data_IF_736008911973
#
_entry.id   IF_736008911973
#
_cell.length_a   1.000
_cell.length_b   1.000
_cell.length_c   1.000
_cell.angle_alpha   90.00
_cell.angle_beta   90.00
_cell.angle_gamma   90.00
#
_symmetry.space_group_name_H-M   'P 1'
#
loop_
_entity.id
_entity.type
_entity.pdbx_description
1 polymer ?
#
# COMPACT_ATOMS: atom_id res chain seq x y z
N UNK A 1 -14.50 6.39 -9.85
CA UNK A 1 -13.63 5.69 -8.90
C UNK A 1 -14.44 3.97 -9.56
N UNK A 2 -12.81 3.55 -9.32
CA UNK A 2 -12.94 1.62 -9.41
C UNK A 2 -13.53 1.47 -8.02
N UNK A 3 -15.26 0.85 -9.09
CA UNK A 3 -15.96 0.13 -8.50
C UNK A 3 -15.11 -1.39 -7.95
N UNK A 4 -14.97 -1.39 -6.54
CA UNK A 4 -14.56 -2.89 -6.09
C UNK A 4 -15.73 -3.58 -6.16
N UNK A 5 -15.30 -5.08 -6.66
CA UNK A 5 -16.29 -6.32 -6.92
C UNK A 5 -16.06 -7.58 -5.95
N UNK A 6 -14.91 -7.27 -5.44
CA UNK A 6 -14.65 -9.18 -4.69
C UNK A 6 -13.63 -8.93 -3.38
N UNK A 7 -13.06 -7.87 -3.23
CA UNK A 7 -12.20 -7.68 -2.09
C UNK A 7 -11.85 -5.96 -1.78
N UNK A 8 -12.32 -5.60 -0.58
CA UNK A 8 -12.54 -4.30 0.03
C UNK A 8 -10.87 -4.20 0.59
N UNK A 9 -10.36 -4.05 0.02
CA UNK A 9 -9.02 -3.67 -0.06
C UNK A 9 -9.12 -1.97 0.49
N UNK A 10 -9.76 -1.28 -0.05
CA UNK A 10 -9.59 0.41 0.44
C UNK A 10 -10.38 0.36 2.02
N UNK A 11 -11.00 -0.53 2.61
CA UNK A 11 -11.30 -0.24 3.85
C UNK A 11 -10.00 -0.67 5.00
N UNK A 12 -9.40 -1.90 4.48
CA UNK A 12 -8.52 -2.45 4.99
C UNK A 12 -6.91 -1.63 5.05
N UNK A 13 -6.99 -0.97 3.98
CA UNK A 13 -5.90 0.24 3.70
C UNK A 13 -6.40 1.16 4.71
N UNK A 14 -7.61 1.48 4.95
CA UNK A 14 -8.01 2.98 5.76
C UNK A 14 -7.83 2.25 7.38
N UNK A 15 -8.39 1.01 7.68
CA UNK A 15 -7.73 0.14 9.11
C UNK A 15 -6.30 0.65 9.63
N UNK A 16 -5.99 -0.21 8.60
CA UNK A 16 -4.14 0.45 8.89
C UNK A 16 -3.75 1.58 8.71
N UNK A 17 -4.28 2.55 8.21
CA UNK A 17 -3.30 3.36 8.09
C UNK A 17 -2.24 3.88 7.17
N UNK A 18 -2.60 3.00 6.35
CA UNK A 18 -1.48 3.24 4.95
C UNK A 18 -1.52 4.17 3.95
N UNK A 19 -0.43 4.89 4.32
CA UNK A 19 -0.36 6.37 3.74
C UNK A 19 -0.72 5.57 1.97
N UNK A 20 -1.63 7.36 1.25
CA UNK A 20 -2.55 6.95 0.40
C UNK A 20 -1.11 7.09 -1.01
N UNK A 21 -0.02 7.77 -0.97
CA UNK A 21 1.07 7.32 -1.45
C UNK A 21 1.72 6.02 -1.72
N UNK A 22 1.64 4.91 -0.68
CA UNK A 22 1.85 3.67 -0.71
C UNK A 22 0.99 2.88 -1.34
N UNK A 23 -0.21 3.13 -0.86
CA UNK A 23 -1.56 2.56 -1.65
C UNK A 23 -1.48 2.65 -3.02
N UNK A 24 -1.27 3.63 -3.65
CA UNK A 24 -0.92 4.26 -4.94
C UNK A 24 -0.40 3.33 -5.74
N UNK A 25 1.28 3.34 -4.77
CA UNK A 25 2.68 2.25 -5.82
C UNK A 25 1.78 0.88 -5.78
N UNK A 26 1.40 0.17 -4.67
CA UNK A 26 0.80 -0.88 -4.40
C UNK A 26 -0.53 -0.93 -5.57
N UNK A 27 -0.92 -0.14 -5.70
CA UNK A 27 -2.38 -0.49 -6.71
C UNK A 27 -1.74 -0.47 -8.10
N UNK A 28 -0.65 0.56 -8.56
CA UNK A 28 0.46 0.98 -9.72
C UNK A 28 0.77 -0.36 -10.34
N UNK A 29 1.83 -1.21 -9.25
CA UNK A 29 2.40 -2.23 -9.16
C UNK A 29 1.74 -3.59 -9.57
N UNK A 30 0.51 -3.56 -8.73
CA UNK A 30 -0.55 -4.94 -9.24
C UNK A 30 -1.27 -4.66 -10.36
N UNK A 31 -1.41 -3.33 -11.07
CA UNK A 31 -2.05 -2.96 -12.17
C UNK A 31 -1.65 -3.76 -13.14
N UNK A 32 0.51 -3.46 -13.24
CA UNK A 32 0.77 -3.98 -14.13
C UNK A 32 0.88 -5.40 -14.62
N UNK A 33 0.66 -5.92 -13.41
CA UNK A 33 0.86 -7.70 -13.24
C UNK A 33 -0.78 -7.98 -14.19
N UNK A 34 -1.72 -7.23 -13.36
CA UNK A 34 -3.36 -8.07 -13.42
C UNK A 34 -3.70 -7.13 -14.39
N UNK A 35 -3.90 -6.20 -14.82
CA UNK A 35 -4.67 -5.30 -16.17
C UNK A 35 -5.73 -5.59 -16.64
N UNK A 36 -6.12 -6.64 -16.50
CA UNK A 36 -7.52 -6.73 -17.03
C UNK A 36 -8.17 -8.05 -15.77
N UNK A 37 -7.17 -8.38 -15.45
CA UNK A 37 -8.17 -9.80 -14.01
C UNK A 37 -8.06 -8.60 -12.68
N UNK A 38 -9.23 -8.36 -12.59
CA UNK A 38 -9.98 -7.51 -11.04
C UNK A 38 -9.86 -8.13 -10.38
N UNK A 39 -10.50 -9.96 -10.01
CA UNK A 39 -10.66 -9.91 -8.96
C UNK A 39 -8.83 -10.53 -8.40
N UNK A 40 -7.87 -10.84 -9.13
CA UNK A 40 -6.43 -11.25 -8.85
C UNK A 40 -6.01 -9.67 -8.19
N UNK A 41 -6.01 -8.48 -8.93
CA UNK A 41 -5.73 -7.18 -8.89
C UNK A 41 -6.16 -7.33 -7.27
N UNK A 42 -7.05 -7.09 -6.78
CA UNK A 42 -8.11 -6.85 -5.95
C UNK A 42 -7.29 -7.98 -4.79
N UNK A 43 -7.48 -8.96 -4.61
CA UNK A 43 -6.60 -10.09 -4.16
C UNK A 43 -5.49 -9.94 -3.78
N UNK A 44 -4.43 -9.35 -4.92
CA UNK A 44 -2.99 -9.17 -4.82
C UNK A 44 -3.11 -7.71 -4.03
N UNK A 45 -3.42 -6.85 -4.01
CA UNK A 45 -3.40 -5.84 -3.04
C UNK A 45 -3.55 -5.85 -1.68
N UNK A 46 -4.92 -6.47 -1.55
CA UNK A 46 -5.30 -7.02 -0.39
C UNK A 46 -4.18 -7.59 0.50
N UNK A 47 -3.34 -8.62 0.24
CA UNK A 47 -2.33 -9.45 -0.01
C UNK A 47 -1.17 -8.33 0.70
N UNK A 48 -0.62 -7.56 -0.12
CA UNK A 48 0.32 -6.70 -0.18
C UNK A 48 -0.03 -5.96 1.01
N UNK A 49 -1.22 -5.54 1.17
CA UNK A 49 -1.50 -4.65 2.46
C UNK A 49 -1.17 -4.55 3.90
N UNK A 50 -1.86 -6.48 3.48
CA UNK A 50 -2.04 -7.32 5.00
C UNK A 50 -0.65 -8.00 5.21
N UNK A 51 0.61 -8.00 4.71
CA UNK A 51 1.78 -8.70 4.64
C UNK A 51 2.44 -7.12 5.49
N UNK A 52 2.26 -6.10 5.40
CA UNK A 52 3.27 -5.05 5.98
C UNK A 52 4.33 -4.92 5.89
N UNK A 53 4.57 -5.28 4.58
CA UNK A 53 5.81 -4.90 3.82
C UNK A 53 6.35 -3.48 3.82
N UNK A 54 4.94 -2.76 3.48
CA UNK A 54 5.57 -1.57 3.36
C UNK A 54 5.63 -0.77 4.38
N UNK A 55 5.26 -1.29 6.02
CA UNK A 55 5.66 -1.07 7.04
C UNK A 55 7.82 -0.79 7.24
N UNK A 56 8.13 -1.49 6.74
CA UNK A 56 9.63 -1.41 7.22
C UNK A 56 10.13 -0.57 6.25
N UNK A 57 9.81 -0.15 5.24
CA UNK A 57 10.03 0.65 4.14
C UNK A 57 9.90 1.97 4.84
N UNK A 58 9.02 2.56 5.54
CA UNK A 58 9.18 3.58 6.28
C UNK A 58 10.40 4.03 7.30
N UNK A 59 10.40 3.09 8.09
CA UNK A 59 10.73 2.90 9.21
C UNK A 59 12.23 4.04 8.71
N UNK A 60 12.73 3.83 7.85
CA UNK A 60 13.97 4.52 7.24
C UNK A 60 13.86 6.04 7.48
N UNK A 61 12.89 6.34 6.80
CA UNK A 61 12.62 8.06 6.99
C UNK A 61 12.57 8.67 8.37
N UNK A 62 12.21 7.95 9.21
CA UNK A 62 12.15 8.86 10.51
C UNK A 62 13.40 9.47 11.29
N UNK A 63 14.41 8.03 11.38
CA UNK A 63 15.53 8.41 11.74
C UNK A 63 16.17 9.04 10.99
N UNK A 64 16.48 9.45 9.92
CA UNK A 64 17.26 10.64 9.11
C UNK A 64 17.28 12.50 9.63
N UNK A 65 15.76 12.46 9.95
CA UNK A 65 15.40 13.53 10.35
C UNK A 65 15.53 14.01 11.52
N UNK A 66 16.11 13.27 12.69
CA UNK A 66 16.44 13.49 13.85
C UNK A 66 17.96 13.36 14.05
N UNK A 67 18.76 12.81 12.99
CA UNK A 67 19.88 13.23 13.04
C UNK A 67 20.73 14.99 12.99
N UNK A 68 19.84 15.52 11.94
CA UNK A 68 20.09 16.89 11.56
C UNK A 68 19.64 18.29 12.61
N UNK A 69 19.22 17.32 13.71
CA UNK A 69 18.58 18.39 14.84
C UNK A 69 19.20 17.76 15.87
N UNK A 70 20.89 18.06 15.93
CA UNK A 70 21.61 17.81 17.49
C UNK A 70 22.31 19.17 17.20
N UNK A 71 22.38 20.21 17.91
CA UNK A 71 22.75 21.38 18.31
C UNK A 71 24.66 21.22 18.25
#
# INVERSE_FOLDING_TARGET
MKKIEYFNYQKVAREMKVPLSILKKIEDEVKEEFPKDKMMYELHVLRALRSKFWEKKHQVKSFKVMEQRRP
#
